data_IF_477588070736
#
_entry.id   IF_477588070736
#
_cell.length_a   1.000
_cell.length_b   1.000
_cell.length_c   1.000
_cell.angle_alpha   90.00
_cell.angle_beta   90.00
_cell.angle_gamma   90.00
#
_symmetry.space_group_name_H-M   'P 1'
#
loop_
_entity.id
_entity.type
_entity.pdbx_description
1 polymer ?
#
# COMPACT_ATOMS: atom_id res chain seq x y z
N UNK A 1 -81.97 -15.35 5.22
CA UNK A 1 -80.95 -15.94 4.78
C UNK A 1 -79.71 -15.68 4.03
N UNK A 2 -79.06 -15.26 4.35
CA UNK A 2 -77.81 -14.54 3.67
C UNK A 2 -77.32 -13.05 3.84
N UNK A 3 -76.71 -12.93 5.15
CA UNK A 3 -75.26 -12.22 5.52
C UNK A 3 -73.92 -12.07 4.95
N UNK A 4 -73.83 -11.35 3.51
CA UNK A 4 -73.01 -11.03 3.17
C UNK A 4 -71.82 -10.75 4.34
N UNK A 5 -71.07 -11.73 4.90
CA UNK A 5 -70.05 -11.41 5.58
C UNK A 5 -69.17 -9.96 4.81
N UNK A 6 -68.86 -9.22 4.83
CA UNK A 6 -67.99 -8.26 4.89
C UNK A 6 -66.43 -8.64 5.49
N UNK A 7 -65.59 -9.13 4.56
CA UNK A 7 -64.60 -9.68 4.93
C UNK A 7 -63.60 -8.35 4.77
N UNK A 8 -63.35 -7.81 5.83
CA UNK A 8 -62.94 -6.58 6.10
C UNK A 8 -61.37 -7.27 6.30
N UNK A 9 -60.38 -7.47 5.10
CA UNK A 9 -59.44 -7.39 4.85
C UNK A 9 -59.13 -6.21 5.16
N UNK A 10 -58.32 -5.81 6.31
CA UNK A 10 -57.74 -5.09 6.09
C UNK A 10 -56.92 -4.53 5.61
N UNK A 11 -56.33 -3.23 5.07
CA UNK A 11 -55.38 -3.24 4.05
C UNK A 11 -53.59 -3.78 4.33
N UNK A 12 -53.68 -5.05 4.04
CA UNK A 12 -52.76 -5.83 3.96
C UNK A 12 -51.19 -5.24 3.38
N UNK A 13 -50.62 -6.04 2.83
CA UNK A 13 -49.18 -5.59 2.75
C UNK A 13 -49.79 -5.50 1.33
N UNK A 14 -50.44 -5.76 0.45
CA UNK A 14 -51.04 -5.56 -0.94
C UNK A 14 -51.65 -3.75 -0.98
N UNK A 15 -51.61 -3.36 0.19
CA UNK A 15 -52.13 -1.82 -0.46
C UNK A 15 -50.90 -0.94 0.08
N UNK A 16 -49.52 -1.09 0.95
CA UNK A 16 -48.84 -0.28 0.52
C UNK A 16 -47.18 -0.97 0.52
N UNK A 17 -47.07 -1.56 -1.26
CA UNK A 17 -46.18 -2.48 -0.98
C UNK A 17 -44.81 -1.62 -1.19
N UNK A 18 -44.78 0.08 -1.72
CA UNK A 18 -43.64 0.68 -1.63
C UNK A 18 -43.21 0.65 -0.15
N UNK A 19 -43.89 0.72 0.77
CA UNK A 19 -43.64 0.93 2.33
C UNK A 19 -43.24 -0.55 2.34
N UNK A 20 -43.50 -1.65 1.93
CA UNK A 20 -42.58 -2.83 2.59
C UNK A 20 -41.18 -3.12 1.94
N UNK A 21 -41.33 -2.69 0.97
CA UNK A 21 -39.91 -2.73 0.40
C UNK A 21 -39.26 -1.32 0.52
N UNK A 22 -39.24 -0.21 0.40
CA UNK A 22 -38.73 0.88 1.66
C UNK A 22 -37.83 0.39 2.84
N UNK A 23 -39.27 -0.35 3.85
CA UNK A 23 -38.75 -0.67 5.71
C UNK A 23 -37.80 -1.82 5.46
N UNK A 24 -37.75 -2.93 4.52
CA UNK A 24 -36.90 -3.86 4.00
C UNK A 24 -35.44 -3.31 3.61
N UNK A 25 -35.66 -2.19 2.48
CA UNK A 25 -33.88 -1.83 2.09
C UNK A 25 -33.56 -1.07 3.28
N UNK A 26 -34.40 -0.33 4.36
CA UNK A 26 -33.63 0.37 5.40
C UNK A 26 -33.25 -0.27 6.07
N UNK A 27 -34.06 -1.81 6.73
CA UNK A 27 -33.45 -2.77 7.46
C UNK A 27 -32.38 -3.75 6.95
N UNK A 28 -32.27 -3.78 5.78
CA UNK A 28 -30.72 -4.25 5.07
C UNK A 28 -29.98 -3.29 5.44
N UNK A 29 -30.01 -2.19 4.88
CA UNK A 29 -28.83 -1.08 5.05
C UNK A 29 -28.21 -1.15 6.38
N UNK A 30 -29.29 -0.79 7.53
CA UNK A 30 -29.24 -0.86 8.74
C UNK A 30 -28.12 -2.09 9.39
N UNK A 31 -28.98 -3.51 9.04
CA UNK A 31 -28.54 -4.69 9.54
C UNK A 31 -26.65 -5.28 8.98
N UNK A 32 -26.49 -4.70 7.75
CA UNK A 32 -25.09 -4.32 6.83
C UNK A 32 -24.20 -4.11 7.64
N UNK A 33 -24.82 -2.51 7.96
CA UNK A 33 -23.46 -1.47 8.71
C UNK A 33 -23.60 -1.84 9.86
N UNK A 34 -24.54 -2.62 10.64
CA UNK A 34 -23.93 -2.97 12.08
C UNK A 34 -23.36 -4.13 11.94
N UNK A 35 -23.64 -5.04 11.51
CA UNK A 35 -23.15 -6.64 10.80
C UNK A 35 -21.22 -6.05 10.21
N UNK A 36 -21.16 -5.07 9.70
CA UNK A 36 -19.80 -4.78 9.60
C UNK A 36 -18.81 -4.59 11.04
N UNK A 37 -19.66 -3.70 11.49
CA UNK A 37 -18.73 -3.37 12.72
C UNK A 37 -18.33 -4.49 13.90
N UNK A 38 -19.03 -5.68 13.85
CA UNK A 38 -19.15 -6.44 14.55
C UNK A 38 -18.14 -8.41 13.69
N UNK A 39 -18.16 -8.28 12.46
CA UNK A 39 -17.35 -9.00 11.57
C UNK A 39 -16.22 -8.16 11.40
N UNK A 40 -15.81 -7.54 11.27
CA UNK A 40 -14.51 -6.26 11.06
C UNK A 40 -13.34 -6.69 12.12
N UNK A 41 -14.12 -7.15 13.28
CA UNK A 41 -13.18 -6.83 14.55
C UNK A 41 -12.35 -8.02 14.55
N UNK A 42 -10.97 -7.47 14.72
CA UNK A 42 -10.76 -6.44 15.63
C UNK A 42 -9.87 -5.22 14.45
N UNK A 43 -10.63 -5.24 13.29
CA UNK A 43 -9.63 -4.37 12.29
C UNK A 43 -10.46 -3.05 12.37
N UNK A 44 -10.58 -2.30 11.08
CA UNK A 44 -10.55 -1.04 11.45
C UNK A 44 -12.16 -1.08 10.41
N UNK A 45 -13.56 0.04 11.37
CA UNK A 45 -14.56 -0.06 10.76
C UNK A 45 -14.74 1.29 11.24
N UNK A 46 -15.83 1.83 10.14
CA UNK A 46 -16.49 3.55 10.68
C UNK A 46 -16.85 3.43 11.57
N UNK A 47 -17.82 2.45 11.97
CA UNK A 47 -18.54 2.39 12.91
C UNK A 47 -17.78 2.27 14.32
N UNK A 48 -16.89 1.04 14.45
CA UNK A 48 -16.11 1.57 15.65
C UNK A 48 -15.13 2.63 15.75
N UNK A 49 -14.63 3.34 14.62
CA UNK A 49 -14.28 4.82 14.75
C UNK A 49 -14.96 5.15 15.53
N UNK A 50 -16.05 5.76 15.05
CA UNK A 50 -17.06 6.49 15.60
C UNK A 50 -17.15 6.38 17.20
N UNK A 51 -17.88 5.32 17.21
CA UNK A 51 -17.14 4.87 19.17
C UNK A 51 -15.93 5.09 19.67
N UNK A 52 -15.02 4.53 19.32
CA UNK A 52 -13.70 5.03 19.61
C UNK A 52 -13.70 7.25 19.97
N UNK A 53 -14.03 7.56 18.89
CA UNK A 53 -14.24 9.03 19.35
C UNK A 53 -14.87 9.13 20.14
N UNK A 54 -16.21 8.62 20.52
CA UNK A 54 -16.68 9.32 21.85
C UNK A 54 -16.35 8.49 23.23
N UNK A 55 -14.87 8.02 22.86
CA UNK A 55 -14.47 7.58 24.58
C UNK A 55 -12.77 8.32 24.49
N UNK A 56 -12.87 9.07 23.54
CA UNK A 56 -11.50 10.02 23.55
C UNK A 56 -10.36 9.96 22.74
N UNK A 57 -10.72 8.77 21.54
CA UNK A 57 -9.95 8.42 20.50
C UNK A 57 -10.28 8.58 19.36
N UNK A 58 -10.48 9.72 18.81
CA UNK A 58 -10.75 10.78 17.62
C UNK A 58 -9.82 10.27 16.55
N UNK A 59 -8.86 9.62 16.43
CA UNK A 59 -7.82 9.69 15.25
C UNK A 59 -8.25 8.89 14.09
N UNK A 60 -9.01 7.95 14.46
CA UNK A 60 -9.72 7.01 13.54
C UNK A 60 -8.84 6.12 12.42
N UNK A 61 -8.68 6.70 11.37
CA UNK A 61 -8.12 5.65 10.41
C UNK A 61 -6.43 5.71 11.14
N UNK A 62 -5.72 6.81 11.25
CA UNK A 62 -4.39 7.03 11.98
C UNK A 62 -3.51 6.55 13.01
N UNK A 63 -4.99 5.41 13.75
CA UNK A 63 -4.72 4.50 15.04
C UNK A 63 -4.63 3.34 14.28
N UNK A 64 -5.16 2.50 13.37
CA UNK A 64 -5.35 1.17 12.50
C UNK A 64 -4.53 0.75 11.56
N UNK A 65 -3.94 1.87 10.64
CA UNK A 65 -2.53 1.98 10.04
C UNK A 65 -1.61 2.21 10.60
N UNK A 66 -0.77 0.70 10.01
CA UNK A 66 0.65 0.22 10.60
C UNK A 66 1.51 0.70 9.40
N UNK A 67 2.57 1.81 9.63
CA UNK A 67 3.70 2.48 9.25
C UNK A 67 4.88 1.74 9.55
N UNK A 68 5.78 1.41 8.43
CA UNK A 68 7.05 1.06 8.38
C UNK A 68 8.11 1.76 8.19
N UNK A 69 8.62 3.02 9.46
CA UNK A 69 9.25 4.07 8.70
C UNK A 69 10.53 3.78 8.47
N UNK A 70 10.95 3.01 8.21
CA UNK A 70 12.29 2.45 7.98
C UNK A 70 12.28 1.03 7.42
N UNK A 71 12.36 0.83 6.01
CA UNK A 71 12.43 -0.42 5.83
C UNK A 71 13.68 -1.25 6.17
N UNK A 72 14.57 -1.03 6.37
CA UNK A 72 15.89 -1.50 6.24
C UNK A 72 16.25 -2.20 8.00
N UNK A 73 15.47 -1.34 8.60
CA UNK A 73 15.07 -1.83 9.83
C UNK A 73 14.65 -3.16 9.97
N UNK A 74 15.02 -4.27 10.20
CA UNK A 74 14.53 -5.55 9.87
C UNK A 74 14.75 -6.66 8.87
N UNK A 75 15.01 -6.39 7.95
CA UNK A 75 16.42 -7.27 6.82
C UNK A 75 16.42 -8.25 7.72
N UNK A 76 16.37 -9.88 7.39
CA UNK A 76 16.34 -10.71 7.87
C UNK A 76 17.71 -11.18 7.54
N UNK A 77 18.73 -11.33 8.77
CA UNK A 77 19.96 -12.31 8.43
C UNK A 77 19.98 -13.73 7.95
N UNK A 78 20.74 -14.12 6.68
CA UNK A 78 20.63 -15.39 5.78
C UNK A 78 21.66 -15.74 6.79
N UNK A 79 21.65 -17.50 6.54
CA UNK A 79 22.21 -18.37 7.97
C UNK A 79 23.13 -18.78 6.51
N UNK A 80 24.63 -18.70 7.02
CA UNK A 80 25.71 -18.71 5.99
C UNK A 80 25.59 -18.32 4.68
N UNK A 81 25.29 -17.51 4.21
CA UNK A 81 25.13 -16.45 3.43
C UNK A 81 25.39 -14.97 3.32
N UNK A 82 26.13 -14.37 2.71
CA UNK A 82 26.27 -12.67 2.93
C UNK A 82 25.13 -12.33 2.14
N UNK A 83 24.90 -11.09 2.35
CA UNK A 83 23.67 -10.48 1.78
C UNK A 83 23.90 -10.27 0.22
N UNK A 84 24.90 -10.87 -0.75
CA UNK A 84 25.21 -10.53 -2.02
C UNK A 84 24.69 -11.89 -2.80
N UNK A 85 24.78 -12.78 -1.83
CA UNK A 85 24.94 -13.79 -2.90
C UNK A 85 23.36 -14.78 -1.91
N UNK A 86 22.60 -14.13 -0.90
CA UNK A 86 21.65 -14.79 0.23
C UNK A 86 20.68 -15.25 -0.76
N UNK A 87 20.07 -14.16 -1.56
CA UNK A 87 18.80 -14.25 -2.44
C UNK A 87 18.80 -15.48 -3.26
N UNK A 88 19.66 -15.75 -3.58
CA UNK A 88 20.14 -16.93 -4.45
C UNK A 88 20.67 -18.49 -4.09
N UNK A 89 21.16 -17.89 -3.11
CA UNK A 89 22.12 -19.54 -2.58
C UNK A 89 21.54 -20.66 -2.15
N UNK A 90 20.39 -21.47 -2.04
CA UNK A 90 19.55 -22.01 -2.39
C UNK A 90 19.37 -22.77 -3.85
N UNK A 91 19.56 -21.77 -4.95
CA UNK A 91 19.71 -22.57 -6.08
C UNK A 91 19.06 -21.53 -6.97
N UNK A 92 19.94 -20.74 -8.36
CA UNK A 92 18.69 -19.83 -8.72
C UNK A 92 18.87 -20.27 -10.39
N UNK A 93 17.98 -20.56 -11.14
CA UNK A 93 18.19 -20.64 -12.75
C UNK A 93 16.81 -19.30 -13.44
N UNK A 94 17.49 -19.09 -14.80
CA UNK A 94 16.70 -18.03 -15.38
C UNK A 94 16.47 -16.79 -14.57
N UNK A 95 16.68 -16.24 -13.06
CA UNK A 95 16.66 -14.93 -12.47
C UNK A 95 18.01 -14.62 -12.61
N UNK A 96 18.09 -13.29 -12.52
CA UNK A 96 19.41 -12.18 -12.97
C UNK A 96 19.03 -11.07 -11.86
N UNK A 97 20.06 -10.13 -11.57
CA UNK A 97 20.17 -9.05 -10.57
C UNK A 97 19.50 -8.24 -11.68
N UNK A 98 19.57 -7.88 -12.85
CA UNK A 98 19.25 -6.83 -13.42
C UNK A 98 17.58 -7.48 -14.33
N UNK A 99 17.43 -8.34 -13.71
CA UNK A 99 16.12 -9.37 -14.47
C UNK A 99 15.01 -8.13 -14.52
N UNK A 100 14.97 -7.52 -14.27
CA UNK A 100 13.65 -6.28 -14.54
C UNK A 100 13.27 -5.41 -15.52
N UNK A 101 12.10 -4.98 -16.49
CA UNK A 101 12.60 -4.09 -17.38
C UNK A 101 12.80 -2.94 -16.55
N UNK A 102 13.56 -1.67 -17.83
CA UNK A 102 13.57 -0.63 -17.25
C UNK A 102 12.76 0.36 -16.70
N UNK A 103 11.04 0.22 -17.08
CA UNK A 103 9.90 0.95 -16.85
C UNK A 103 8.40 -0.64 -16.65
N UNK A 104 7.93 -0.23 -15.62
CA UNK A 104 6.75 -0.91 -15.39
C UNK A 104 5.30 -0.57 -15.59
N UNK A 105 4.89 -0.37 -16.65
CA UNK A 105 3.64 -0.05 -16.62
C UNK A 105 2.53 -0.91 -16.57
N UNK A 106 1.78 0.14 -15.53
CA UNK A 106 -0.07 -0.71 -15.12
C UNK A 106 -1.17 -0.29 -15.37
N UNK A 107 -1.82 -1.18 -16.08
CA UNK A 107 -3.06 -0.39 -16.43
C UNK A 107 -3.72 0.26 -15.51
N UNK A 108 -4.39 1.50 -16.02
CA UNK A 108 -5.09 2.87 -15.20
C UNK A 108 -6.12 2.17 -14.41
N UNK A 109 -7.11 2.53 -13.25
CA UNK A 109 -7.97 1.67 -12.51
C UNK A 109 -9.61 2.59 -13.05
N UNK A 110 -9.29 3.11 -14.62
CA UNK A 110 -10.83 3.37 -14.97
C UNK A 110 -11.96 2.16 -14.64
N UNK A 111 -12.52 2.28 -13.41
CA UNK A 111 -14.14 1.67 -12.70
C UNK A 111 -15.49 2.91 -13.46
N UNK A 112 -15.96 1.69 -13.60
CA UNK A 112 -17.71 2.04 -13.81
C UNK A 112 -18.39 2.74 -12.68
N UNK A 113 -17.62 3.64 -12.13
CA UNK A 113 -18.20 3.89 -10.32
C UNK A 113 -17.32 5.34 -9.72
N UNK A 114 -16.11 5.54 -10.42
CA UNK A 114 -15.21 6.49 -10.06
C UNK A 114 -16.45 7.82 -9.48
N UNK A 115 -15.28 8.16 -8.04
CA UNK A 115 -15.83 9.11 -7.85
C UNK A 115 -15.36 10.08 -7.96
N UNK A 116 -15.03 11.00 -9.06
CA UNK A 116 -14.72 11.96 -9.95
C UNK A 116 -14.83 11.25 -11.24
N UNK A 117 -16.22 11.76 -12.53
CA UNK A 117 -15.83 10.97 -13.70
C UNK A 117 -14.64 12.24 -14.64
N UNK A 118 -13.68 11.61 -15.29
CA UNK A 118 -13.01 12.02 -16.30
C UNK A 118 -13.53 11.77 -17.45
N UNK A 119 -13.13 12.30 -19.11
CA UNK A 119 -12.96 11.77 -20.19
C UNK A 119 -12.56 10.78 -20.51
N UNK A 120 -12.41 9.65 -21.55
CA UNK A 120 -11.71 8.83 -21.56
C UNK A 120 -10.65 9.43 -22.15
N UNK A 121 -8.91 9.19 -21.70
CA UNK A 121 -7.87 9.56 -21.74
C UNK A 121 -7.57 10.93 -20.84
N UNK A 122 -7.89 11.28 -20.25
CA UNK A 122 -7.81 12.28 -19.22
C UNK A 122 -6.93 12.01 -17.91
N UNK A 123 -6.72 10.67 -17.66
CA UNK A 123 -6.38 9.68 -16.58
C UNK A 123 -4.77 9.32 -17.10
N UNK A 124 -3.84 9.49 -16.36
CA UNK A 124 -2.73 8.88 -16.98
C UNK A 124 -2.15 7.63 -16.90
N UNK A 125 -1.63 7.04 -17.02
CA UNK A 125 -1.09 5.31 -17.06
C UNK A 125 -0.31 5.59 -15.52
N UNK A 126 -0.82 4.67 -14.67
CA UNK A 126 0.17 4.89 -13.70
C UNK A 126 -0.59 5.71 -12.63
N UNK A 127 -1.83 6.47 -12.94
CA UNK A 127 -2.32 7.07 -11.09
C UNK A 127 -2.86 6.11 -10.65
N UNK A 128 -2.98 6.83 -9.32
CA UNK A 128 -3.19 5.98 -8.18
C UNK A 128 -1.89 4.53 -8.10
N UNK A 129 -0.96 4.68 -8.94
CA UNK A 129 0.11 3.59 -7.98
C UNK A 129 1.39 4.29 -7.80
N UNK A 130 1.62 3.42 -6.62
CA UNK A 130 2.50 4.39 -5.38
C UNK A 130 3.99 4.87 -6.19
N UNK A 131 4.60 5.64 -5.25
CA UNK A 131 5.89 6.46 -5.98
C UNK A 131 6.89 5.65 -5.58
N UNK A 132 7.94 5.91 -6.69
CA UNK A 132 9.31 4.64 -6.71
C UNK A 132 8.73 3.88 -6.99
N UNK A 133 7.23 2.76 -7.23
CA UNK A 133 7.00 1.34 -7.74
C UNK A 133 6.85 1.29 -9.22
N UNK A 134 7.26 2.01 -10.18
CA UNK A 134 7.31 1.38 -11.65
C UNK A 134 8.59 1.30 -12.38
N UNK A 135 9.21 0.78 -11.54
CA UNK A 135 11.15 0.62 -11.84
C UNK A 135 11.78 1.51 -12.13
N UNK A 136 12.73 1.99 -13.10
CA UNK A 136 13.86 3.14 -13.36
C UNK A 136 15.32 2.31 -12.85
N UNK A 137 16.14 3.27 -12.97
CA UNK A 137 17.95 2.78 -12.78
C UNK A 137 17.76 3.75 -11.41
N UNK A 138 18.77 3.11 -10.71
CA UNK A 138 18.97 3.69 -9.21
C UNK A 138 19.98 3.40 -9.08
N UNK A 139 20.97 3.66 -7.83
CA UNK A 139 22.50 3.21 -7.42
C UNK A 139 22.37 1.80 -7.29
N UNK A 140 23.86 0.95 -7.55
CA UNK A 140 24.22 -0.23 -7.67
C UNK A 140 23.68 -1.08 -6.10
N UNK A 141 23.04 -2.13 -6.69
CA UNK A 141 22.79 -2.92 -5.54
C UNK A 141 23.94 -3.94 -4.79
N UNK A 142 23.93 -4.79 -3.90
CA UNK A 142 25.25 -5.16 -3.18
C UNK A 142 24.98 -6.55 -3.96
N UNK A 143 24.35 -6.76 -5.00
CA UNK A 143 24.37 -7.76 -5.71
C UNK A 143 24.72 -7.39 -7.29
N UNK A 144 25.07 -5.92 -7.33
CA UNK A 144 25.48 -5.38 -8.83
C UNK A 144 24.01 -5.61 -10.10
N UNK A 145 22.96 -5.40 -9.32
CA UNK A 145 21.66 -4.56 -10.08
C UNK A 145 21.54 -3.37 -10.16
N UNK A 146 21.23 -2.32 -10.56
CA UNK A 146 20.86 -1.02 -11.20
C UNK A 146 19.38 -0.69 -11.08
N UNK A 147 18.93 -1.80 -10.77
CA UNK A 147 16.90 -1.14 -10.66
C UNK A 147 17.15 -0.61 -9.36
N UNK A 148 16.21 0.52 -9.86
CA UNK A 148 15.64 1.43 -8.74
C UNK A 148 14.83 0.48 -7.67
N UNK A 149 15.68 0.57 -6.15
CA UNK A 149 14.51 -0.12 -5.44
C UNK A 149 13.21 0.97 -5.01
N UNK A 150 12.25 0.31 -4.32
CA UNK A 150 11.12 0.46 -4.34
C UNK A 150 11.45 1.51 -2.44
N UNK A 151 10.20 2.22 -1.78
CA UNK A 151 9.75 2.14 -0.40
C UNK A 151 11.12 2.39 0.48
N UNK A 152 12.47 3.08 -0.25
CA UNK A 152 13.71 3.56 0.35
C UNK A 152 14.45 2.62 0.84
N UNK A 153 14.74 1.23 0.16
CA UNK A 153 15.77 0.21 0.33
C UNK A 153 16.71 0.44 0.26
N UNK A 154 17.22 0.24 1.32
CA UNK A 154 19.24 0.68 1.13
C UNK A 154 19.53 -0.54 -0.27
N UNK A 155 20.30 0.19 -1.43
CA UNK A 155 20.70 -0.73 -2.18
C UNK A 155 22.19 -1.60 -1.74
N UNK A 156 22.72 -0.98 -1.00
CA UNK A 156 24.09 -1.44 -0.38
C UNK A 156 23.54 -2.91 0.34
N UNK A 157 22.49 -2.84 1.01
CA UNK A 157 22.38 -4.10 1.14
C UNK A 157 21.18 -4.89 1.20
N UNK A 158 20.67 -4.53 0.10
CA UNK A 158 19.50 -4.66 -0.65
C UNK A 158 20.03 -5.92 -1.87
N UNK A 159 20.04 -7.23 -1.86
CA UNK A 159 20.00 -7.68 -3.30
C UNK A 159 18.89 -7.90 -3.74
N UNK A 160 18.54 -8.07 -5.11
CA UNK A 160 17.37 -8.10 -6.41
C UNK A 160 17.86 -9.10 -6.83
N UNK A 161 16.82 -10.24 -7.46
CA UNK A 161 16.73 -11.39 -8.76
C UNK A 161 15.44 -11.16 -9.02
N UNK A 162 15.34 -11.12 -10.80
CA UNK A 162 14.23 -11.09 -11.57
C UNK A 162 14.60 -11.62 -12.60
N UNK A 163 12.78 -12.48 -13.23
CA UNK A 163 13.43 -13.51 -13.95
C UNK A 163 13.12 -12.76 -15.59
N UNK A 164 12.63 -11.34 -15.46
CA UNK A 164 12.53 -10.67 -17.01
C UNK A 164 13.55 -10.84 -17.92
N UNK A 165 13.65 -10.67 -19.14
CA UNK A 165 14.26 -11.15 -19.96
C UNK A 165 14.03 -10.68 -21.41
N UNK A 166 14.78 -9.12 -22.06
CA UNK A 166 14.35 -9.07 -23.69
C UNK A 166 14.63 -9.92 -24.40
N UNK A 167 15.43 -11.33 -24.61
CA UNK A 167 15.50 -12.23 -25.00
C UNK A 167 14.27 -13.37 -25.02
N UNK A 168 14.39 -15.18 -25.51
CA UNK A 168 13.64 -15.98 -25.20
C UNK A 168 13.62 -16.00 -23.67
N UNK A 169 12.60 -16.59 -23.74
CA UNK A 169 11.70 -16.42 -22.40
C UNK A 169 12.70 -17.98 -22.02
N UNK A 170 12.66 -17.99 -20.44
CA UNK A 170 12.49 -19.68 -20.25
C UNK A 170 12.28 -19.85 -18.77
N UNK A 171 11.86 -20.43 -18.44
CA UNK A 171 11.49 -21.17 -17.12
C UNK A 171 12.83 -20.96 -16.03
N UNK A 172 12.40 -20.12 -15.39
CA UNK A 172 13.11 -19.50 -14.05
C UNK A 172 12.57 -20.43 -12.37
N UNK A 173 13.72 -20.65 -11.84
CA UNK A 173 13.97 -21.21 -10.52
C UNK A 173 14.43 -20.52 -9.54
N UNK A 174 14.13 -19.85 -7.95
CA UNK A 174 14.95 -19.37 -7.41
C UNK A 174 14.45 -19.99 -6.32
N UNK A 175 15.65 -20.30 -5.05
CA UNK A 175 15.78 -20.46 -3.52
C UNK A 175 16.71 -19.79 -2.86
N UNK A 176 16.15 -18.97 -2.18
CA UNK A 176 17.12 -18.39 -1.41
C UNK A 176 17.90 -19.41 0.08
N UNK A 177 19.12 -18.56 0.70
CA UNK A 177 19.21 -18.93 1.72
C UNK A 177 17.90 -19.31 2.97
N UNK A 178 17.93 -20.12 3.94
CA UNK A 178 17.91 -19.47 5.40
C UNK A 178 18.14 -18.34 5.56
N UNK A 179 16.81 -17.89 6.12
CA UNK A 179 16.66 -16.44 7.13
C UNK A 179 16.68 -16.57 8.71
N UNK A 180 16.94 -16.52 9.52
CA UNK A 180 16.33 -16.37 11.07
C UNK A 180 15.07 -16.02 10.85
N UNK A 181 13.84 -16.43 11.80
CA UNK A 181 12.92 -15.73 12.02
C UNK A 181 13.41 -15.20 13.66
N UNK A 182 12.93 -13.53 12.81
CA UNK A 182 12.80 -12.95 14.66
C UNK A 182 11.79 -13.89 15.48
N UNK A 183 12.30 -13.12 16.86
CA UNK A 183 11.24 -13.25 18.41
C UNK A 183 10.08 -12.25 17.88
N UNK A 184 8.84 -13.21 18.14
CA UNK A 184 7.23 -12.47 18.04
C UNK A 184 7.50 -11.02 19.02
N UNK A 185 7.07 -10.38 18.32
CA UNK A 185 6.66 -8.80 18.73
C UNK A 185 5.35 -8.53 18.54
N UNK A 186 4.50 -7.62 19.28
CA UNK A 186 3.06 -7.02 18.88
C UNK A 186 3.53 -6.14 17.50
N UNK A 187 4.70 -5.50 17.60
CA UNK A 187 4.98 -4.38 16.71
C UNK A 187 5.51 -4.73 15.89
N UNK A 188 6.08 -5.80 15.41
CA UNK A 188 6.23 -6.98 14.55
C UNK A 188 5.43 -8.24 13.88
N UNK A 189 4.55 -7.55 14.10
CA UNK A 189 3.73 -8.87 13.14
C UNK A 189 3.53 -9.80 12.62
N UNK A 190 4.48 -8.99 11.41
CA UNK A 190 4.48 -9.34 9.78
C UNK A 190 5.97 -9.91 9.72
N UNK A 191 5.96 -11.00 8.76
CA UNK A 191 6.97 -10.75 7.62
C UNK A 191 6.79 -10.15 6.15
N UNK A 192 7.33 -8.99 5.66
CA UNK A 192 7.20 -8.67 4.33
C UNK A 192 8.94 -8.43 2.95
N UNK A 193 8.05 -8.82 1.89
CA UNK A 193 8.82 -9.00 0.58
C UNK A 193 8.46 -7.84 0.25
N UNK A 194 9.23 -7.17 -0.94
CA UNK A 194 8.99 -6.43 -2.08
C UNK A 194 9.43 -7.18 -2.79
N UNK A 195 8.57 -7.49 -3.55
CA UNK A 195 8.28 -8.06 -4.98
C UNK A 195 7.69 -7.49 -6.13
N UNK A 196 7.83 -7.40 -7.44
CA UNK A 196 7.52 -7.19 -8.40
C UNK A 196 6.80 -8.14 -9.39
N UNK A 197 6.37 -7.49 -10.73
CA UNK A 197 6.00 -8.45 -11.68
C UNK A 197 4.11 -9.29 -11.38
N UNK A 198 4.15 -9.73 -12.30
CA UNK A 198 2.91 -10.79 -12.38
C UNK A 198 3.35 -11.94 -11.83
N UNK A 199 3.07 -12.19 -10.38
CA UNK A 199 2.85 -13.39 -9.54
C UNK A 199 1.75 -14.12 -9.24
N UNK A 200 1.67 -15.23 -9.94
CA UNK A 200 0.85 -16.27 -10.37
C UNK A 200 0.40 -16.81 -8.73
N UNK A 201 -0.53 -17.70 -8.21
CA UNK A 201 -0.91 -18.23 -6.70
C UNK A 201 0.18 -19.79 -6.84
N UNK A 202 0.95 -19.73 -5.87
CA UNK A 202 2.45 -20.53 -6.18
C UNK A 202 3.69 -20.18 -6.71
N UNK A 203 3.45 -18.83 -7.57
CA UNK A 203 4.77 -18.38 -8.13
C UNK A 203 5.63 -18.14 -7.14
N UNK A 204 5.62 -17.34 -5.83
CA UNK A 204 6.19 -17.48 -5.07
C UNK A 204 5.47 -17.83 -3.44
N UNK A 205 6.45 -18.78 -3.00
CA UNK A 205 6.22 -19.09 -1.86
C UNK A 205 7.02 -19.26 -0.20
N UNK A 206 6.56 -18.78 0.58
CA UNK A 206 7.83 -18.65 1.74
C UNK A 206 7.83 -20.02 2.70
N UNK A 207 8.86 -21.30 2.03
CA UNK A 207 9.26 -21.85 3.13
C UNK A 207 9.71 -21.86 4.33
N UNK A 208 8.91 -22.73 5.55
CA UNK A 208 9.66 -22.44 7.20
C UNK A 208 10.38 -23.70 7.41
N UNK A 209 10.94 -23.67 8.08
CA UNK A 209 11.79 -24.78 8.84
C UNK A 209 12.06 -24.55 10.21
N UNK A 210 12.56 -25.93 10.95
CA UNK A 210 13.87 -25.83 11.88
C UNK A 210 15.31 -26.91 11.81
N UNK A 211 15.63 -26.38 13.18
CA UNK A 211 17.04 -27.19 12.74
C UNK A 211 16.79 -28.95 12.36
N UNK A 212 18.04 -29.13 11.27
CA UNK A 212 17.56 -30.80 11.09
C UNK A 212 17.64 -31.63 12.15
N UNK A 213 17.55 -32.74 12.23
CA UNK A 213 17.28 -33.67 12.89
C UNK A 213 19.17 -33.57 13.38
N UNK A 214 19.00 -34.71 14.60
CA UNK A 214 20.60 -35.26 14.95
C UNK A 214 21.12 -36.13 13.91
N UNK A 215 22.15 -35.65 13.42
CA UNK A 215 22.96 -36.09 12.34
C UNK A 215 23.31 -34.96 11.01
N UNK A 216 22.20 -33.96 11.44
CA UNK A 216 22.72 -32.54 10.09
C UNK A 216 24.16 -32.23 10.15
N UNK A 217 24.13 -32.37 8.50
CA UNK A 217 25.66 -32.00 8.92
C UNK A 217 26.17 -30.69 7.80
N UNK A 218 25.53 -29.58 8.55
CA UNK A 218 25.95 -28.28 8.61
C UNK A 218 24.98 -27.41 9.41
N UNK A 219 25.47 -25.72 9.76
CA UNK A 219 24.26 -24.81 10.51
C UNK A 219 23.11 -24.34 9.11
N UNK A 220 23.21 -25.20 7.99
CA UNK A 220 22.23 -24.80 6.71
C UNK A 220 21.31 -26.23 6.71
N UNK A 221 21.67 -26.81 7.57
CA UNK A 221 20.52 -28.28 7.23
C UNK A 221 19.31 -28.01 8.36
N UNK A 222 18.45 -27.46 7.38
CA UNK A 222 16.95 -27.23 7.87
C UNK A 222 15.79 -28.25 7.49
N UNK A 223 15.13 -28.72 8.10
CA UNK A 223 13.89 -29.53 7.95
C UNK A 223 13.14 -28.91 7.98
N UNK A 224 12.39 -28.86 6.09
CA UNK A 224 11.25 -27.98 6.24
C UNK A 224 10.30 -28.34 6.82
N UNK A 225 9.20 -27.69 7.46
CA UNK A 225 8.34 -28.33 8.26
C UNK A 225 7.13 -28.08 7.04
N UNK A 226 6.64 -26.99 6.36
CA UNK A 226 5.72 -26.51 5.39
C UNK A 226 5.92 -25.25 4.54
N UNK A 227 5.02 -24.70 4.01
CA UNK A 227 4.90 -23.43 3.05
C UNK A 227 3.82 -22.97 3.35
N UNK A 228 3.63 -21.90 2.64
CA UNK A 228 2.78 -20.84 2.71
C UNK A 228 2.90 -19.42 1.42
N UNK A 229 1.72 -19.33 1.00
CA UNK A 229 1.40 -18.21 0.02
C UNK A 229 1.45 -16.80 0.58
N UNK A 230 2.43 -15.74 0.03
CA UNK A 230 2.09 -14.48 0.55
C UNK A 230 1.15 -13.62 0.30
N UNK A 231 0.34 -13.08 1.48
CA UNK A 231 -1.42 -12.23 0.48
C UNK A 231 -0.23 -11.26 -0.57
N UNK A 232 -0.87 -10.76 -1.32
CA UNK A 232 -0.65 -9.50 -2.78
C UNK A 232 -1.87 -9.11 -2.84
N UNK A 233 -1.41 -7.70 -2.34
CA UNK A 233 -3.07 -6.55 -2.90
C UNK A 233 -2.69 -5.91 -4.50
N UNK A 234 -1.89 -6.38 -4.77
CA UNK A 234 -1.15 -5.57 -5.92
C UNK A 234 -0.41 -4.11 -5.88
N UNK A 235 -0.91 -2.98 -6.53
CA UNK A 235 -1.13 -3.91 -8.25
C UNK A 235 -0.04 -4.58 -8.90
N UNK A 236 -0.20 -5.25 -9.91
CA UNK A 236 0.76 -6.40 -10.31
C UNK A 236 0.86 -4.82 -12.31
N UNK A 237 1.62 -5.32 -12.52
CA UNK A 237 3.19 -5.41 -12.02
C UNK A 237 4.19 -4.91 -11.14
N UNK A 238 3.71 -3.69 -11.02
CA UNK A 238 4.41 -2.47 -10.18
C UNK A 238 5.20 -2.90 -8.42
N UNK A 239 5.98 -2.79 -8.41
CA UNK A 239 6.67 -2.95 -7.16
C UNK A 239 5.63 -3.10 -5.60
N UNK A 240 5.44 -3.87 -4.91
CA UNK A 240 4.98 -4.19 -3.68
C UNK A 240 5.40 -5.18 -2.57
N UNK A 241 4.57 -4.79 -1.46
CA UNK A 241 5.06 -5.43 -0.51
C UNK A 241 4.17 -6.69 -0.28
N UNK A 242 4.57 -8.00 -0.54
CA UNK A 242 3.99 -9.40 -0.50
C UNK A 242 4.39 -9.28 1.31
N UNK A 243 2.73 -10.10 1.94
CA UNK A 243 2.56 -10.07 3.05
C UNK A 243 2.42 -11.39 3.98
N UNK A 244 3.08 -11.75 5.02
CA UNK A 244 2.40 -13.13 5.45
C UNK A 244 2.88 -12.51 7.31
N UNK A 245 1.64 -13.21 7.94
CA UNK A 245 0.93 -12.71 9.04
C UNK A 245 2.08 -13.64 10.15
N UNK A 246 3.02 -13.23 10.85
CA UNK A 246 3.88 -14.37 11.51
C UNK A 246 3.04 -15.34 12.18
N UNK A 247 1.90 -15.44 12.87
CA UNK A 247 0.78 -16.22 13.25
C UNK A 247 0.28 -17.13 12.61
N UNK A 248 0.61 -17.19 11.03
CA UNK A 248 0.73 -18.38 10.45
C UNK A 248 1.87 -19.33 10.12
N UNK A 249 2.48 -18.83 10.74
CA UNK A 249 3.77 -19.95 11.15
C UNK A 249 3.87 -20.22 12.05
N UNK A 250 4.32 -21.62 12.49
CA UNK A 250 4.18 -22.91 13.66
C UNK A 250 5.14 -21.97 14.70
N UNK A 251 5.07 -22.05 15.55
CA UNK A 251 5.87 -21.36 16.69
C UNK A 251 7.60 -21.66 17.14
N UNK A 252 7.28 -23.00 17.00
CA UNK A 252 8.56 -23.69 16.63
C UNK A 252 9.49 -23.67 15.20
N UNK A 253 9.14 -23.02 14.36
CA UNK A 253 9.39 -22.78 13.28
C UNK A 253 10.86 -21.29 13.43
N UNK A 254 12.48 -21.83 12.78
CA UNK A 254 13.07 -20.72 13.24
C UNK A 254 13.83 -20.11 11.92
N UNK A 255 13.41 -20.37 11.09
CA UNK A 255 14.01 -19.94 9.76
C UNK A 255 13.20 -20.15 8.88
N UNK A 256 13.11 -19.42 7.78
CA UNK A 256 12.34 -18.89 6.37
C UNK A 256 13.02 -19.24 5.32
N UNK A 257 12.31 -19.13 4.07
CA UNK A 257 13.08 -18.84 2.33
C UNK A 257 12.38 -18.68 1.89
N UNK A 258 12.80 -18.13 0.72
CA UNK A 258 12.05 -17.77 -0.70
C UNK A 258 11.94 -18.53 -1.55
N UNK A 259 11.19 -18.83 -2.21
CA UNK A 259 11.17 -20.07 -2.84
C UNK A 259 10.01 -19.50 -4.21
N UNK A 260 10.86 -19.41 -5.50
CA UNK A 260 10.21 -18.39 -6.41
C UNK A 260 10.07 -19.37 -7.81
N UNK A 261 8.71 -19.71 -8.46
CA UNK A 261 9.01 -20.35 -10.21
C UNK A 261 8.00 -19.18 -11.44
N UNK A 262 8.68 -19.33 -12.15
CA UNK A 262 8.32 -18.27 -12.98
C UNK A 262 8.30 -19.79 -14.79
N UNK A 263 7.08 -19.86 -14.75
CA UNK A 263 6.97 -21.08 -15.99
C UNK A 263 6.42 -20.61 -16.68
N UNK A 264 5.80 -19.21 -16.95
CA UNK A 264 4.88 -18.61 -18.39
C UNK A 264 6.05 -17.74 -18.97
N UNK A 265 5.97 -18.13 -20.11
CA UNK A 265 6.82 -17.88 -21.35
C UNK A 265 6.28 -16.79 -22.53
N UNK A 266 5.49 -16.38 -21.92
CA UNK A 266 5.01 -14.99 -22.18
C UNK A 266 5.96 -13.76 -21.27
N UNK A 267 6.41 -12.52 -22.24
CA UNK A 267 7.65 -11.78 -22.16
C UNK A 267 6.62 -10.71 -21.11
N UNK A 268 5.37 -10.42 -21.11
CA UNK A 268 4.75 -9.84 -20.32
C UNK A 268 4.45 -10.97 -18.52
N UNK A 269 5.12 -11.85 -18.54
CA UNK A 269 4.70 -12.30 -17.26
C UNK A 269 6.41 -12.79 -16.61
N UNK A 270 6.86 -12.15 -15.87
CA UNK A 270 7.56 -12.13 -14.80
C UNK A 270 7.62 -12.18 -13.47
N UNK A 271 8.34 -12.14 -12.72
CA UNK A 271 8.57 -11.66 -11.34
C UNK A 271 10.25 -11.57 -10.58
N UNK A 272 10.24 -10.28 -9.62
CA UNK A 272 11.50 -10.27 -9.28
C UNK A 272 10.48 -10.32 -7.74
N UNK A 273 12.22 -10.35 -6.88
CA UNK A 273 12.24 -10.48 -5.47
C UNK A 273 13.05 -9.77 -4.74
N UNK A 274 12.89 -9.33 -3.73
CA UNK A 274 13.88 -9.36 -2.76
C UNK A 274 14.09 -9.74 -1.26
N UNK A 275 15.02 -9.97 -0.34
CA UNK A 275 15.14 -10.35 0.70
C UNK A 275 13.85 -10.56 1.95
N UNK A 276 13.17 -11.20 2.83
CA UNK A 276 11.97 -11.22 3.15
C UNK A 276 12.78 -10.35 4.44
N UNK A 277 11.91 -9.25 5.49
CA UNK A 277 12.41 -8.64 6.48
C UNK A 277 10.76 -8.69 7.63
N UNK A 278 11.37 -8.69 9.02
CA UNK A 278 10.51 -8.31 9.65
C UNK A 278 10.53 -6.83 10.30
N UNK A 279 9.09 -5.82 9.77
CA UNK A 279 9.19 -4.65 9.63
C UNK A 279 9.04 -4.06 11.28
N UNK A 280 9.61 -2.97 11.75
CA UNK A 280 9.02 -2.46 13.04
C UNK A 280 7.61 -1.35 12.54
N UNK A 281 6.42 -1.82 13.05
CA UNK A 281 5.66 -1.43 12.98
C UNK A 281 5.08 -0.56 13.69
N UNK A 282 4.55 0.86 13.98
CA UNK A 282 3.64 2.07 14.39
C UNK A 282 2.53 2.47 13.84
N UNK A 283 1.73 2.87 14.65
CA UNK A 283 0.50 3.93 14.06
C UNK A 283 0.73 4.88 13.25
N UNK A 284 0.46 5.17 12.02
CA UNK A 284 0.16 6.59 11.49
C UNK A 284 0.62 7.51 11.97
N UNK A 285 -0.54 7.71 13.47
CA UNK A 285 -0.43 8.72 14.09
C UNK A 285 0.36 8.95 14.34
N UNK A 286 1.17 7.92 15.14
CA UNK A 286 2.46 8.08 15.93
C UNK A 286 3.60 8.32 15.06
N UNK A 287 3.58 8.42 13.28
CA UNK A 287 4.94 8.28 12.63
C UNK A 287 4.15 10.17 12.05
N UNK A 288 3.36 10.45 12.13
CA UNK A 288 2.97 11.38 11.23
C UNK A 288 2.43 12.58 12.34
N UNK A 289 1.99 12.08 13.11
CA UNK A 289 1.58 13.21 14.25
C UNK A 289 0.60 14.13 13.88
N UNK A 290 0.18 14.92 14.60
CA UNK A 290 -0.43 16.18 14.40
C UNK A 290 -0.29 17.60 14.48
N UNK A 291 1.32 17.70 13.92
CA UNK A 291 2.18 19.29 13.94
C UNK A 291 2.53 19.39 12.21
N UNK A 292 3.20 18.52 11.57
CA UNK A 292 3.66 18.28 10.37
C UNK A 292 2.51 18.51 9.50
N UNK A 293 2.98 19.33 8.23
CA UNK A 293 1.65 19.61 7.26
C UNK A 293 1.34 18.21 6.51
N UNK A 294 0.49 18.41 6.30
CA UNK A 294 0.02 16.62 5.38
C UNK A 294 -0.66 17.07 4.38
N UNK A 295 -0.80 16.56 3.09
CA UNK A 295 -1.35 17.02 2.12
C UNK A 295 -2.26 15.62 1.94
N UNK A 296 -3.68 15.65 2.17
CA UNK A 296 -4.29 14.82 2.99
C UNK A 296 -5.52 14.57 1.56
N UNK A 297 -5.36 13.43 0.48
CA UNK A 297 -6.52 13.63 -0.19
C UNK A 297 -7.98 13.95 0.01
N UNK A 298 -8.50 14.60 -0.97
CA UNK A 298 -9.97 14.80 -0.38
C UNK A 298 -10.98 13.94 0.08
N UNK A 299 -10.77 12.51 -0.71
CA UNK A 299 -10.98 11.46 -0.63
C UNK A 299 -11.23 10.94 0.81
N UNK A 300 -9.84 11.07 1.74
CA UNK A 300 -9.56 10.24 2.61
C UNK A 300 -10.02 11.06 3.78
N UNK A 301 -10.13 12.42 3.51
CA UNK A 301 -10.03 13.58 4.52
C UNK A 301 -10.93 13.37 6.39
N UNK A 302 -12.09 12.71 6.02
CA UNK A 302 -12.79 12.32 7.14
C UNK A 302 -11.89 11.29 7.83
N UNK A 303 -10.83 10.45 7.04
CA UNK A 303 -10.57 9.13 8.14
C UNK A 303 -9.39 9.57 8.73
N UNK A 304 -8.61 10.72 8.80
CA UNK A 304 -7.56 11.07 9.26
C UNK A 304 -7.99 12.58 9.43
N UNK A 305 -8.40 12.87 10.97
CA UNK A 305 -9.58 13.53 11.31
C UNK A 305 -8.06 14.62 12.26
N UNK A 306 -7.12 14.41 12.84
CA UNK A 306 -6.04 14.14 13.70
C UNK A 306 -5.06 14.99 12.90
N UNK A 307 -4.16 14.82 11.75
CA UNK A 307 -3.43 14.83 10.93
C UNK A 307 -3.39 15.98 10.63
N UNK A 308 -2.68 17.23 10.79
CA UNK A 308 -2.86 18.93 10.08
C UNK A 308 -2.69 18.90 8.43
N UNK A 309 -3.86 19.40 7.88
CA UNK A 309 -3.63 19.88 6.59
C UNK A 309 -2.57 20.64 6.65
N UNK A 310 -1.71 20.86 5.43
CA UNK A 310 -1.18 22.21 5.30
C UNK A 310 -2.10 22.83 4.85
N UNK A 311 -1.77 24.32 4.91
CA UNK A 311 -1.95 25.77 5.43
C UNK A 311 -1.68 26.56 4.08
N UNK A 312 -2.72 27.62 3.44
CA UNK A 312 -2.23 28.57 2.34
C UNK A 312 -2.44 29.95 3.38
N UNK A 313 -1.34 30.73 3.00
CA UNK A 313 -1.31 32.31 3.91
C UNK A 313 -0.99 33.08 2.30
N UNK A 314 -1.99 34.41 2.21
CA UNK A 314 -1.28 34.92 1.55
C UNK A 314 -1.35 35.11 -0.38
N UNK A 315 -1.55 33.87 -0.12
CA UNK A 315 -1.29 33.17 -1.38
C UNK A 315 -0.01 32.22 -2.00
N UNK A 316 0.50 31.84 -0.39
CA UNK A 316 1.78 30.86 -0.62
C UNK A 316 1.10 29.61 0.46
N UNK A 317 1.35 28.50 -0.06
CA UNK A 317 1.40 27.32 0.32
C UNK A 317 2.19 26.68 1.37
N UNK A 318 2.15 26.37 2.72
CA UNK A 318 3.24 25.81 3.40
C UNK A 318 3.28 23.93 2.70
N UNK A 319 4.68 23.83 2.45
CA UNK A 319 5.60 22.74 1.79
C UNK A 319 4.86 21.44 2.52
N UNK A 320 3.68 20.35 2.30
CA UNK A 320 4.00 19.51 2.81
C UNK A 320 4.97 18.67 3.03
N UNK A 321 5.03 17.53 4.55
CA UNK A 321 5.99 16.45 4.24
C UNK A 321 5.52 15.03 4.41
N UNK A 322 4.04 14.96 4.40
CA UNK A 322 3.45 13.64 3.98
C UNK A 322 2.38 13.70 2.79
N UNK A 323 1.93 12.96 2.28
CA UNK A 323 0.60 12.73 1.64
C UNK A 323 0.08 11.55 2.41
N UNK A 324 -1.37 11.76 2.48
CA UNK A 324 -1.76 10.86 2.74
C UNK A 324 -2.81 9.94 1.19
N UNK A 325 -2.96 8.95 0.66
CA UNK A 325 -3.57 8.42 -0.42
C UNK A 325 -4.88 7.79 -0.39
N UNK A 326 -5.69 7.95 -0.83
CA UNK A 326 -6.84 7.20 -0.92
C UNK A 326 -6.22 5.19 -1.32
N UNK A 327 -7.62 4.06 -1.83
CA UNK A 327 -6.64 2.81 -2.16
C UNK A 327 -6.99 3.44 -3.94
N UNK A 328 -6.36 2.49 -4.49
CA UNK A 328 -5.76 2.70 -6.08
C UNK A 328 -6.83 3.72 -7.03
N UNK A 329 -8.20 2.90 -6.61
CA UNK A 329 -9.20 3.43 -7.60
C UNK A 329 -9.11 4.95 -7.38
N UNK A 330 -10.01 5.07 -6.33
CA UNK A 330 -10.04 6.48 -5.44
C UNK A 330 -8.48 7.70 -5.82
N UNK A 331 -7.08 7.31 -5.61
CA UNK A 331 -6.09 7.91 -5.29
C UNK A 331 -6.04 8.16 -7.46
N UNK A 332 -6.39 7.42 -8.27
CA UNK A 332 -6.56 7.53 -9.45
C UNK A 332 -7.27 9.29 -9.89
N UNK A 333 -8.79 9.23 -9.17
CA UNK A 333 -9.66 9.84 -9.02
C UNK A 333 -9.14 11.46 -8.45
N UNK A 334 -8.71 11.37 -7.76
CA UNK A 334 -7.93 12.22 -6.47
C UNK A 334 -6.91 13.02 -7.36
N UNK A 335 -6.07 12.31 -7.92
CA UNK A 335 -5.17 12.86 -8.52
C UNK A 335 -5.12 13.92 -9.75
N UNK A 336 -6.31 13.26 -10.90
CA UNK A 336 -6.98 13.76 -11.79
C UNK A 336 -7.56 15.01 -11.16
N UNK A 337 -8.26 14.78 -10.00
CA UNK A 337 -9.42 15.93 -9.44
C UNK A 337 -7.97 17.30 -9.46
N UNK A 338 -7.09 17.03 -8.97
CA UNK A 338 -6.64 18.06 -7.64
C UNK A 338 -4.79 17.87 -9.03
N UNK A 339 -4.79 17.75 -10.17
CA UNK A 339 -3.99 17.58 -11.05
C UNK A 339 -3.14 19.16 -11.06
N UNK A 340 -1.90 19.67 -11.29
CA UNK A 340 -1.44 20.58 -12.47
C UNK A 340 -2.07 21.15 -13.27
N UNK A 341 -2.86 20.14 -14.33
CA UNK A 341 -4.19 20.82 -15.33
C UNK A 341 -5.79 21.32 -14.58
N UNK A 342 -5.61 21.05 -13.47
CA UNK A 342 -6.96 21.30 -12.61
C UNK A 342 -6.42 22.55 -11.52
N UNK A 343 -5.01 22.92 -11.97
CA UNK A 343 -5.02 24.29 -10.80
C UNK A 343 -4.67 23.47 -9.42
N UNK A 344 -4.78 22.33 -8.83
CA UNK A 344 -4.25 21.61 -7.42
C UNK A 344 -3.19 21.66 -6.88
N UNK A 345 -3.34 21.06 -5.96
CA UNK A 345 -1.84 20.96 -5.05
C UNK A 345 -0.36 20.19 -5.87
N UNK A 346 -0.95 19.02 -6.64
CA UNK A 346 0.12 18.74 -7.30
C UNK A 346 0.95 19.67 -8.52
N UNK A 347 0.50 20.45 -8.79
CA UNK A 347 1.44 21.69 -9.52
C UNK A 347 2.49 22.20 -8.70
N UNK A 348 2.61 22.27 -7.68
CA UNK A 348 3.98 22.76 -7.12
C UNK A 348 4.66 21.61 -6.21
N UNK A 349 3.81 20.66 -5.63
CA UNK A 349 4.46 20.21 -4.89
C UNK A 349 5.42 19.16 -5.61
N UNK A 350 4.83 18.75 -6.89
CA UNK A 350 5.58 17.98 -8.06
C UNK A 350 7.06 18.64 -8.28
N UNK A 351 7.16 19.61 -7.79
CA UNK A 351 8.20 20.67 -8.30
C UNK A 351 8.73 21.35 -6.87
N UNK A 352 8.67 20.89 -5.84
CA UNK A 352 9.41 21.48 -4.54
C UNK A 352 9.51 19.88 -3.45
N UNK A 353 8.97 18.61 -4.07
CA UNK A 353 9.23 17.96 -2.91
C UNK A 353 9.09 16.78 -4.42
N UNK A 354 9.70 15.10 -3.50
CA UNK A 354 9.98 14.05 -4.42
C UNK A 354 9.12 13.21 -2.95
N UNK A 355 8.21 12.17 -3.81
CA UNK A 355 7.43 11.49 -2.78
C UNK A 355 7.98 10.14 -2.59
N UNK A 356 8.42 9.50 -1.86
CA UNK A 356 9.00 8.15 -1.41
C UNK A 356 7.74 7.94 -0.61
N UNK A 357 7.31 6.50 -1.09
CA UNK A 357 6.05 5.62 -0.70
C UNK A 357 6.90 5.11 0.95
N UNK A 358 5.87 5.23 1.35
CA UNK A 358 6.24 4.28 2.89
C UNK A 358 5.34 3.16 3.15
N UNK A 359 6.13 2.23 3.30
CA UNK A 359 5.07 1.31 3.13
C UNK A 359 4.25 1.09 4.60
N UNK A 360 3.05 0.72 4.34
CA UNK A 360 1.67 0.31 5.77
C UNK A 360 0.62 -0.49 5.24
N UNK A 361 0.52 -0.84 6.38
CA UNK A 361 -0.65 -1.79 6.54
C UNK A 361 -1.62 -1.50 7.33
N UNK A 362 -3.01 -2.46 7.10
CA UNK A 362 -4.65 -1.91 7.92
C UNK A 362 -4.26 -3.28 9.09
N UNK A 363 -4.47 -2.63 10.48
CA UNK A 363 -3.83 -3.69 11.13
C UNK A 363 -5.07 -4.73 11.60
N UNK A 364 -4.96 -6.01 11.67
CA UNK A 364 -5.79 -6.99 11.39
C UNK A 364 -6.56 -7.04 10.35
N UNK A 365 -6.65 -6.68 8.93
CA UNK A 365 -6.66 -6.44 7.72
C UNK A 365 -5.97 -6.65 6.79
N UNK A 366 -4.60 -7.31 6.67
CA UNK A 366 -3.80 -7.82 6.19
C UNK A 366 -3.82 -7.27 4.61
N UNK A 367 -4.75 -8.16 3.70
CA UNK A 367 -5.20 -7.83 2.44
C UNK A 367 -6.32 -7.23 2.25
N UNK A 368 -6.27 -6.21 2.69
CA UNK A 368 -7.43 -4.44 2.52
C UNK A 368 -5.93 -3.63 1.35
N UNK A 369 -6.76 -2.95 0.50
CA UNK A 369 -5.84 -1.88 0.11
C UNK A 369 -6.63 -0.45 1.25
N UNK A 370 -6.33 -0.33 1.88
CA UNK A 370 -6.40 1.10 2.21
C UNK A 370 -6.06 2.06 2.05
N UNK A 371 -5.09 2.20 1.24
CA UNK A 371 -5.03 3.51 0.59
C UNK A 371 -2.92 3.34 0.65
N UNK A 372 -2.66 4.78 0.63
CA UNK A 372 -1.41 4.94 0.72
C UNK A 372 -0.46 6.09 1.54
N UNK A 373 0.50 5.75 2.19
CA UNK A 373 1.27 7.06 2.61
C UNK A 373 2.75 7.19 1.95
N UNK A 374 2.87 8.64 1.56
CA UNK A 374 4.34 8.96 1.69
C UNK A 374 4.96 10.26 1.84
N UNK A 375 5.71 10.21 2.38
CA UNK A 375 7.23 10.77 2.83
C UNK A 375 7.63 11.88 1.36
N UNK A 376 7.18 13.25 1.70
CA UNK A 376 7.75 14.10 1.37
C UNK A 376 9.70 14.67 0.90
N UNK A 377 10.04 14.16 0.57
CA UNK A 377 11.49 14.46 0.48
C UNK A 377 11.79 15.87 -0.81
N UNK A 378 12.33 17.41 -0.10
CA UNK A 378 13.09 18.21 -0.66
C UNK A 378 13.68 18.37 -1.19
N UNK A 379 12.96 18.76 -2.96
CA UNK A 379 14.46 18.64 -4.15
C UNK A 379 15.84 19.53 -3.72
N UNK A 380 15.40 20.67 -3.50
CA UNK A 380 16.39 21.41 -2.37
C UNK A 380 16.32 21.28 -0.79
N UNK A 381 17.21 20.78 -0.18
CA UNK A 381 16.95 20.49 1.40
C UNK A 381 17.61 21.60 2.11
N UNK A 382 18.20 22.61 1.29
CA UNK A 382 18.77 23.84 2.25
C UNK A 382 17.48 25.19 1.81
N UNK A 383 16.89 25.09 1.66
CA UNK A 383 15.12 25.86 1.12
C UNK A 383 14.58 26.25 2.20
N UNK A 384 14.56 27.38 1.81
CA UNK A 384 13.85 28.13 3.31
C UNK A 384 12.88 28.82 3.40
N UNK A 385 11.67 28.63 4.22
CA UNK A 385 10.63 29.43 3.76
C UNK A 385 10.72 31.28 3.57
N UNK A 386 10.00 31.87 2.45
CA UNK A 386 10.40 33.18 2.02
C UNK A 386 9.98 34.10 3.32
N UNK A 387 10.47 35.70 3.35
CA UNK A 387 10.02 36.31 4.10
C UNK A 387 8.59 36.84 3.15
N UNK A 388 6.94 36.92 2.95
CA UNK A 388 6.24 37.59 2.59
C UNK A 388 5.63 39.17 3.20
N UNK A 389 7.08 39.91 2.36
CA UNK A 389 6.12 41.38 2.51
C UNK A 389 4.71 41.82 2.43
N UNK A 390 4.21 41.99 3.17
CA UNK A 390 2.59 42.61 3.05
C UNK A 390 2.02 43.57 2.69
N UNK A 391 1.40 44.41 2.05
CA UNK A 391 0.86 45.28 1.53
C UNK A 391 -0.35 45.65 1.31
N UNK A 392 -1.47 46.58 1.54
CA UNK A 392 -2.61 47.15 1.36
C UNK A 392 -2.74 47.98 0.28
N UNK A 393 -3.59 48.42 -0.72
CA UNK A 393 -4.31 49.01 -1.55
C UNK A 393 -5.61 49.26 -1.81
N UNK A 394 -5.86 50.53 -1.79
CA UNK A 394 -7.75 50.85 -2.06
C UNK A 394 -8.01 50.70 -3.69
N UNK A 395 -8.77 49.98 -4.14
CA UNK A 395 -9.23 49.62 -5.53
C UNK A 395 -10.49 49.68 -5.53
N UNK A 396 -11.07 50.20 -6.92
CA UNK A 396 -12.68 49.81 -7.30
C UNK A 396 -12.51 48.23 -7.43
N UNK A 397 -14.23 48.14 -7.18
CA UNK A 397 -14.99 47.15 -6.99
C UNK A 397 -14.96 46.50 -8.12
N UNK A 398 -14.96 47.03 -9.58
CA UNK A 398 -14.54 46.76 -10.89
C UNK A 398 -13.28 46.58 -11.64
N UNK A 399 -12.05 46.95 -10.73
CA UNK A 399 -10.99 46.80 -11.20
C UNK A 399 -10.46 45.01 -11.14
N UNK A 400 -10.11 44.91 -12.56
CA UNK A 400 -9.63 43.13 -12.53
C UNK A 400 -7.95 43.63 -12.67
N UNK A 401 -7.22 42.90 -12.26
CA UNK A 401 -5.98 42.64 -12.59
C UNK A 401 -5.14 42.16 -13.75
N UNK A 402 -5.95 41.69 -14.47
CA UNK A 402 -5.93 40.74 -15.86
C UNK A 402 -6.04 39.26 -14.93
N UNK A 403 -6.22 38.36 -16.66
CA UNK A 403 -6.91 37.03 -16.35
C UNK A 403 -5.94 36.01 -15.59
N UNK A 404 -6.28 35.29 -14.22
CA UNK A 404 -5.34 34.12 -14.25
C UNK A 404 -5.03 33.08 -15.09
N UNK A 405 -4.35 32.27 -14.94
CA UNK A 405 -3.51 31.20 -15.74
C UNK A 405 -3.25 30.25 -15.10
#
# INVERSE_FOLDING_TARGET
NGTRARTGRGPGIDAAPLTAVAFALVVFELASAVTAVFVQSPAYSVGRSNIRALTGEPCALADAVLVEEDSNDGVLEAVGAGPDVSLGAGGVSGFAPNGLPDSITVASTESAGSLAQSEPGEREPGDGVDAGTTGGRGAVTVNGSTVALPFGLDPDTTPVLGSYRRGPQVAAELTSAWYELPGRSANRPLLVMAAAGRIGGGNVTIEYGRPGRVGASGPTDFEVMGSMTPIDIGPAPAWRNLRIPLEQIPEEAEVVRVVATDGNLDPDWWLAVTPPRNPRLRTLDEVVGHTDPVLIDWVVGLAFPCQRPFVHNGGVAEVPRYRILADRESSSAANWWQSAGGGGPLLWTTQTVEPVTVPAYLDHDWSRDWGSLQRFEPLDPDAVPAEIVRGSTTRWGWTGPGPMY
#
